data_IF_604095521085
#
_entry.id   IF_604095521085
#
_cell.length_a   1.000
_cell.length_b   1.000
_cell.length_c   1.000
_cell.angle_alpha   90.00
_cell.angle_beta   90.00
_cell.angle_gamma   90.00
#
_symmetry.space_group_name_H-M   'P 1'
#
loop_
_entity.id
_entity.type
_entity.pdbx_description
1 polymer ?
#
# COMPACT_ATOMS: atom_id res chain seq x y z
N UNK A 1 -13.38 -19.21 -63.09
CA UNK A 1 -14.53 -19.10 -62.13
C UNK A 1 -14.18 -20.28 -61.06
N UNK A 2 -14.57 -19.44 -59.86
CA UNK A 2 -14.57 -20.33 -58.24
C UNK A 2 -13.45 -21.13 -58.21
N UNK A 3 -13.03 -21.81 -56.96
CA UNK A 3 -12.77 -20.64 -55.88
C UNK A 3 -11.20 -20.90 -55.15
N UNK A 4 -11.06 -19.88 -54.24
CA UNK A 4 -11.53 -19.66 -53.20
C UNK A 4 -12.22 -20.56 -52.22
N UNK A 5 -11.75 -20.97 -51.41
CA UNK A 5 -11.81 -21.51 -49.90
C UNK A 5 -11.23 -21.56 -49.17
N UNK A 6 -10.96 -21.09 -48.02
CA UNK A 6 -10.99 -20.91 -46.42
C UNK A 6 -9.83 -21.76 -45.92
N UNK A 7 -8.45 -21.26 -46.34
CA UNK A 7 -7.78 -21.55 -44.97
C UNK A 7 -8.15 -21.01 -43.58
N UNK A 8 -8.78 -21.92 -43.06
CA UNK A 8 -9.51 -21.72 -41.69
C UNK A 8 -8.34 -21.50 -40.66
N UNK A 9 -8.26 -20.59 -40.60
CA UNK A 9 -7.49 -19.69 -39.33
C UNK A 9 -8.17 -20.09 -38.10
N UNK A 10 -7.76 -21.10 -37.39
CA UNK A 10 -7.90 -21.69 -36.10
C UNK A 10 -7.19 -20.38 -35.59
N UNK A 11 -7.44 -19.61 -35.08
CA UNK A 11 -6.95 -18.63 -33.81
C UNK A 11 -7.40 -19.59 -32.86
N UNK A 12 -5.78 -20.44 -32.06
CA UNK A 12 -5.62 -20.78 -31.19
C UNK A 12 -5.84 -19.97 -30.02
N UNK A 13 -7.04 -19.92 -29.33
CA UNK A 13 -7.14 -19.54 -28.03
C UNK A 13 -5.51 -19.83 -26.57
N UNK A 14 -5.01 -19.20 -27.10
CA UNK A 14 -3.66 -19.46 -26.41
C UNK A 14 -3.86 -19.17 -24.90
N UNK A 15 -4.24 -20.87 -24.31
CA UNK A 15 -4.28 -20.46 -22.50
C UNK A 15 -3.71 -19.55 -22.57
N UNK A 16 -3.79 -18.41 -21.51
CA UNK A 16 -3.16 -17.38 -20.89
C UNK A 16 -1.78 -18.27 -20.24
N UNK A 17 -0.44 -17.51 -20.61
CA UNK A 17 0.82 -17.94 -20.29
C UNK A 17 1.00 -17.59 -19.02
N UNK A 18 0.96 -17.91 -18.36
CA UNK A 18 0.62 -17.71 -16.39
C UNK A 18 1.77 -17.89 -16.01
N UNK A 19 3.02 -18.71 -16.35
CA UNK A 19 4.19 -18.72 -16.18
C UNK A 19 4.83 -17.02 -16.36
N UNK A 20 4.67 -16.91 -18.26
CA UNK A 20 5.56 -15.49 -18.36
C UNK A 20 4.57 -14.19 -17.26
N UNK A 21 3.31 -14.34 -17.12
CA UNK A 21 2.45 -13.30 -16.77
C UNK A 21 3.17 -13.31 -15.22
N UNK A 22 3.10 -14.36 -14.19
CA UNK A 22 3.90 -14.49 -12.75
C UNK A 22 5.31 -13.72 -13.02
N UNK A 23 6.19 -14.33 -14.13
CA UNK A 23 7.86 -13.63 -13.97
C UNK A 23 7.09 -12.28 -14.43
N UNK A 24 6.68 -11.52 -15.24
CA UNK A 24 6.17 -10.36 -15.30
C UNK A 24 6.15 -9.67 -14.18
N UNK A 25 5.46 -9.77 -13.55
CA UNK A 25 4.66 -9.23 -11.77
C UNK A 25 5.85 -9.69 -10.95
N UNK A 26 6.98 -10.40 -11.41
CA UNK A 26 7.61 -10.30 -10.15
C UNK A 26 8.75 -9.47 -10.63
N UNK A 27 9.07 -9.29 -11.89
CA UNK A 27 10.10 -8.39 -11.81
C UNK A 27 9.90 -7.03 -12.27
N UNK A 28 8.41 -6.65 -12.53
CA UNK A 28 8.09 -5.61 -12.24
C UNK A 28 8.01 -5.41 -10.73
N UNK A 29 7.48 -5.90 -10.05
CA UNK A 29 7.27 -5.48 -8.35
C UNK A 29 8.81 -5.44 -7.72
N UNK A 30 9.68 -5.85 -8.66
CA UNK A 30 11.35 -5.66 -7.73
C UNK A 30 11.91 -4.44 -8.18
N UNK A 31 11.66 -3.85 -9.72
CA UNK A 31 12.31 -2.75 -10.32
C UNK A 31 11.29 -1.61 -9.80
N UNK A 32 10.19 -1.83 -9.80
CA UNK A 32 9.49 -1.04 -8.79
C UNK A 32 9.78 -0.47 -7.41
N UNK A 33 9.70 -1.64 -6.65
CA UNK A 33 10.82 -1.89 -5.04
C UNK A 33 12.00 -1.00 -5.01
N UNK A 34 13.14 -1.27 -5.57
CA UNK A 34 14.03 -0.70 -6.38
C UNK A 34 13.91 0.44 -6.61
N UNK A 35 13.35 1.00 -7.29
CA UNK A 35 13.37 2.43 -7.85
C UNK A 35 12.38 3.42 -6.38
N UNK A 36 11.29 2.88 -5.63
CA UNK A 36 11.07 3.31 -3.66
C UNK A 36 11.72 3.33 -3.24
N UNK A 37 12.87 2.43 -3.58
CA UNK A 37 14.12 2.43 -1.80
C UNK A 37 14.94 3.26 -2.39
N UNK A 38 15.27 3.81 -3.75
CA UNK A 38 16.59 4.63 -4.39
C UNK A 38 16.42 5.98 -4.10
N UNK A 39 14.63 6.37 -4.49
CA UNK A 39 14.30 7.91 -4.87
C UNK A 39 13.69 8.52 -3.65
N UNK A 40 13.43 8.02 -2.03
CA UNK A 40 12.81 8.61 -0.70
C UNK A 40 13.61 8.33 0.27
N UNK A 41 14.55 7.99 0.45
CA UNK A 41 15.93 7.35 1.35
C UNK A 41 16.79 8.23 1.41
N UNK A 42 17.22 8.92 -0.01
CA UNK A 42 17.84 9.81 -0.02
C UNK A 42 17.34 10.94 0.71
N UNK A 43 16.27 11.51 0.54
CA UNK A 43 15.78 13.17 0.42
C UNK A 43 15.30 13.19 1.93
N UNK A 44 14.82 12.28 2.75
CA UNK A 44 14.49 12.11 3.54
C UNK A 44 15.55 11.47 5.08
N UNK A 45 16.35 11.02 4.80
CA UNK A 45 17.59 10.34 5.66
C UNK A 45 16.59 9.50 6.83
N UNK A 46 15.37 9.03 6.42
CA UNK A 46 14.35 8.11 7.11
C UNK A 46 14.80 6.74 6.66
N UNK A 47 14.96 5.47 7.57
CA UNK A 47 14.32 4.00 7.39
C UNK A 47 12.98 3.81 6.75
N UNK A 48 12.92 3.18 6.30
CA UNK A 48 11.58 2.61 5.61
C UNK A 48 10.36 2.24 6.36
N UNK A 49 10.76 2.34 8.15
CA UNK A 49 9.73 1.76 8.75
C UNK A 49 9.26 3.23 9.43
N UNK A 50 10.66 3.84 9.70
CA UNK A 50 10.20 5.37 10.10
C UNK A 50 8.83 6.10 9.31
N UNK A 51 9.70 5.87 7.33
CA UNK A 51 8.72 6.41 6.65
C UNK A 51 7.36 6.17 6.42
N UNK A 52 6.94 4.66 6.85
CA UNK A 52 5.80 4.13 6.92
C UNK A 52 4.78 4.77 8.36
N UNK A 53 5.95 4.45 9.44
CA UNK A 53 5.37 5.34 10.10
C UNK A 53 4.49 6.89 10.19
N UNK A 54 5.01 7.61 10.04
CA UNK A 54 4.86 9.30 9.20
C UNK A 54 3.72 8.95 8.83
N UNK A 55 3.64 8.27 7.57
CA UNK A 55 2.27 7.74 6.51
C UNK A 55 1.13 7.45 7.42
N UNK A 56 1.16 6.09 8.61
CA UNK A 56 0.70 6.43 9.02
C UNK A 56 -0.13 7.10 10.13
N UNK A 57 1.14 7.74 10.84
CA UNK A 57 0.12 8.95 11.99
C UNK A 57 0.01 9.73 10.90
N UNK A 58 0.14 10.43 9.82
CA UNK A 58 -0.92 11.69 9.25
C UNK A 58 -2.24 11.20 8.81
N UNK A 59 -2.58 9.40 8.50
CA UNK A 59 -3.74 9.15 8.11
C UNK A 59 -3.95 8.48 9.75
N UNK A 60 -3.68 8.79 10.98
CA UNK A 60 -4.38 8.13 12.23
C UNK A 60 -3.58 8.68 13.12
N UNK A 61 -3.88 9.77 13.18
CA UNK A 61 -2.81 10.57 14.53
C UNK A 61 -3.26 9.95 15.62
N UNK A 62 -2.41 10.03 16.86
CA UNK A 62 -2.66 9.43 18.33
C UNK A 62 -2.18 7.98 18.55
N UNK A 63 -2.30 7.31 17.99
CA UNK A 63 -1.86 5.72 18.10
C UNK A 63 -1.01 5.55 18.87
N UNK A 64 -1.19 4.33 19.53
CA UNK A 64 0.41 4.15 20.34
C UNK A 64 1.71 3.63 19.92
N UNK A 65 2.53 3.70 20.80
CA UNK A 65 3.69 2.93 19.80
C UNK A 65 3.66 1.58 19.84
N UNK A 66 2.78 0.79 20.65
CA UNK A 66 2.58 -0.37 19.85
C UNK A 66 1.72 -0.68 19.21
N UNK A 67 0.46 -0.29 18.68
CA UNK A 67 -0.22 -0.36 17.33
C UNK A 67 0.57 0.52 16.19
N UNK A 68 1.19 1.40 16.38
CA UNK A 68 2.53 2.03 15.72
C UNK A 68 2.92 0.77 14.81
N UNK A 69 3.75 0.32 16.28
CA UNK A 69 5.11 -0.90 15.65
C UNK A 69 4.01 -2.10 14.78
N UNK A 70 3.22 -2.75 15.25
CA UNK A 70 2.39 -3.55 14.71
C UNK A 70 1.48 -2.96 13.10
N UNK A 71 1.23 -2.05 12.92
CA UNK A 71 0.99 -1.71 11.90
C UNK A 71 2.12 -1.59 10.65
N UNK A 72 3.39 -1.43 11.54
CA UNK A 72 4.47 -1.13 10.39
C UNK A 72 5.71 -2.36 10.67
N UNK A 73 4.92 -3.43 11.28
CA UNK A 73 6.06 -4.75 11.21
C UNK A 73 6.86 -4.87 11.94
N UNK A 74 7.07 -3.97 13.18
CA UNK A 74 8.08 -4.01 14.17
C UNK A 74 7.76 -4.22 15.68
N UNK A 75 8.71 -5.34 16.33
CA UNK A 75 8.82 -5.54 17.84
C UNK A 75 8.57 -4.51 18.54
N UNK A 76 8.24 -4.56 19.73
CA UNK A 76 7.69 -3.48 20.55
C UNK A 76 9.04 -2.58 21.30
N UNK A 77 10.25 -3.42 21.31
CA UNK A 77 11.20 -2.35 21.14
C UNK A 77 11.78 -1.69 20.15
N UNK A 78 12.09 -2.42 18.85
CA UNK A 78 11.91 -1.53 17.51
C UNK A 78 11.33 -0.57 17.90
N UNK A 79 9.81 -0.12 17.66
CA UNK A 79 8.84 0.28 17.81
C UNK A 79 9.42 1.55 18.40
N UNK A 80 9.43 1.31 19.88
CA UNK A 80 9.95 2.47 20.67
C UNK A 80 11.40 3.29 20.47
N UNK A 81 12.27 2.60 19.80
CA UNK A 81 13.28 3.22 19.16
C UNK A 81 12.81 3.47 17.92
N UNK A 82 12.15 3.45 17.15
CA UNK A 82 11.92 4.66 16.04
C UNK A 82 11.20 5.58 16.23
N UNK A 83 10.10 5.03 17.16
CA UNK A 83 9.22 6.88 17.66
C UNK A 83 10.44 7.72 18.37
N UNK A 84 11.77 6.93 18.99
CA UNK A 84 12.03 8.11 19.75
C UNK A 84 12.88 9.06 19.02
N UNK A 85 13.77 7.84 17.93
CA UNK A 85 14.60 8.73 16.76
C UNK A 85 13.42 9.66 15.55
N UNK A 86 12.41 9.51 15.49
CA UNK A 86 11.48 10.35 14.89
C UNK A 86 10.73 11.69 16.06
N UNK A 87 10.97 11.41 17.29
CA UNK A 87 10.67 12.70 18.02
C UNK A 87 12.30 13.17 18.37
N UNK A 88 13.50 12.58 18.08
CA UNK A 88 14.34 13.71 18.65
C UNK A 88 14.69 14.47 16.93
N UNK A 89 14.48 13.65 15.87
CA UNK A 89 14.28 14.62 14.60
C UNK A 89 12.99 15.85 14.78
N UNK A 90 12.39 15.65 15.39
CA UNK A 90 11.39 17.04 15.71
C UNK A 90 10.04 16.58 14.61
N UNK A 91 9.72 15.07 14.44
CA UNK A 91 8.97 14.75 13.58
C UNK A 91 7.44 14.50 13.91
N UNK A 92 7.69 13.88 15.30
CA UNK A 92 6.14 13.39 15.97
C UNK A 92 6.76 13.85 17.39
N UNK A 93 5.92 13.89 18.43
CA UNK A 93 5.32 14.25 19.78
C UNK A 93 5.01 13.04 20.30
N UNK A 94 5.03 12.82 21.75
CA UNK A 94 4.01 12.19 22.43
C UNK A 94 3.25 12.92 23.36
N UNK A 95 1.78 12.95 23.18
CA UNK A 95 0.84 13.35 24.18
C UNK A 95 0.16 12.51 24.86
N UNK A 96 -0.01 13.00 26.25
CA UNK A 96 -1.25 12.34 26.96
C UNK A 96 -2.69 12.76 26.52
N UNK A 97 -3.60 11.67 26.58
CA UNK A 97 -5.02 11.70 26.18
C UNK A 97 -5.67 11.80 27.15
N UNK A 98 -6.90 11.10 27.69
CA UNK A 98 -7.76 11.11 28.63
C UNK A 98 -7.32 9.55 29.43
N UNK A 99 -6.95 9.38 30.55
CA UNK A 99 -6.37 8.74 31.57
C UNK A 99 -4.93 8.39 31.54
N UNK A 100 -4.73 7.04 31.42
CA UNK A 100 -2.87 6.76 31.64
C UNK A 100 -2.24 6.82 29.92
N UNK A 101 -3.72 6.68 29.00
CA UNK A 101 -3.06 6.80 27.57
C UNK A 101 -2.27 7.67 26.58
N UNK A 102 -0.89 7.38 26.61
CA UNK A 102 -0.42 8.07 25.33
C UNK A 102 -0.28 8.04 23.86
N UNK A 103 -0.74 8.54 23.44
CA UNK A 103 -0.99 8.82 21.71
C UNK A 103 0.28 9.52 21.26
N UNK A 104 0.86 8.87 19.68
CA UNK A 104 2.10 9.42 18.84
C UNK A 104 1.06 10.16 17.80
N UNK A 105 1.86 11.78 18.11
CA UNK A 105 1.01 12.46 16.98
C UNK A 105 2.31 13.03 16.31
N UNK A 106 2.17 13.77 14.72
CA UNK A 106 2.91 14.70 13.72
C UNK A 106 2.98 15.99 13.91
N UNK A 107 4.26 15.86 14.07
CA UNK A 107 4.45 17.46 14.48
C UNK A 107 3.96 18.36 12.73
N UNK A 108 3.88 19.81 13.09
CA UNK A 108 3.82 20.11 11.79
C UNK A 108 4.67 20.27 10.73
N UNK A 109 5.84 19.60 11.55
CA UNK A 109 6.61 19.58 10.57
C UNK A 109 6.80 17.74 10.36
N UNK A 110 6.37 16.86 10.50
CA UNK A 110 6.10 15.32 10.50
C UNK A 110 5.19 15.59 9.31
N UNK A 111 3.62 16.28 9.37
CA UNK A 111 3.10 16.01 8.49
C UNK A 111 3.54 16.48 7.03
N UNK A 112 4.12 17.46 6.92
CA UNK A 112 4.83 17.69 5.71
C UNK A 112 5.82 16.95 4.77
N UNK A 113 6.69 16.19 6.32
CA UNK A 113 7.20 15.05 5.76
C UNK A 113 6.84 13.75 5.54
N UNK A 114 5.52 14.08 5.59
CA UNK A 114 4.54 12.49 4.98
C UNK A 114 3.86 12.61 4.06
N UNK A 115 3.71 14.07 3.56
CA UNK A 115 2.85 14.43 2.32
C UNK A 115 4.04 14.65 1.23
N UNK A 116 5.21 15.09 1.33
CA UNK A 116 6.19 15.11 0.84
C UNK A 116 6.67 13.64 0.40
N UNK A 117 6.61 12.49 1.09
CA UNK A 117 6.74 11.39 1.07
C UNK A 117 5.90 10.33 0.02
N UNK A 118 4.33 10.65 0.69
CA UNK A 118 3.73 10.48 -0.08
C UNK A 118 3.75 10.76 -1.98
N UNK A 119 3.57 12.30 -2.14
CA UNK A 119 3.70 13.04 -3.33
C UNK A 119 5.10 12.72 -4.31
N UNK A 120 6.33 12.25 -3.36
CA UNK A 120 7.14 11.93 -4.32
C UNK A 120 7.15 10.59 -4.72
N UNK A 121 6.05 9.86 -3.62
CA UNK A 121 6.24 7.77 -4.59
C UNK A 121 4.68 8.35 -5.38
N UNK A 122 3.94 8.98 -5.31
CA UNK A 122 3.45 9.12 -6.35
C UNK A 122 3.75 9.78 -7.72
N UNK A 123 4.40 11.04 -7.63
CA UNK A 123 5.09 11.09 -9.18
C UNK A 123 5.78 10.43 -9.47
N UNK A 124 6.45 9.39 -8.77
CA UNK A 124 7.58 8.37 -9.21
C UNK A 124 6.52 7.56 -9.90
N UNK A 125 6.10 6.76 -9.17
CA UNK A 125 5.14 5.25 -9.69
C UNK A 125 4.26 5.77 -10.77
N UNK A 126 3.68 7.25 -11.17
CA UNK A 126 3.03 7.56 -12.45
C UNK A 126 3.97 7.53 -13.27
N UNK A 127 5.48 7.85 -13.41
CA UNK A 127 6.36 7.64 -14.19
C UNK A 127 6.32 6.57 -14.68
N UNK A 128 6.34 5.27 -14.36
CA UNK A 128 6.23 4.37 -14.47
C UNK A 128 5.38 3.62 -15.64
N UNK A 129 3.96 4.19 -15.35
CA UNK A 129 3.01 4.20 -16.59
C UNK A 129 2.32 5.38 -17.54
N UNK A 130 3.74 6.15 -17.86
CA UNK A 130 3.88 6.87 -18.84
C UNK A 130 3.74 6.30 -20.32
N UNK A 131 4.20 4.86 -20.25
CA UNK A 131 4.24 4.04 -21.39
C UNK A 131 2.72 3.52 -21.55
N UNK A 132 1.48 4.03 -21.20
CA UNK A 132 0.75 3.14 -21.12
C UNK A 132 -0.83 4.37 -21.43
N UNK A 133 -1.57 4.20 -22.29
CA UNK A 133 -2.98 5.06 -23.01
C UNK A 133 -3.57 4.91 -21.70
N UNK A 134 -4.87 5.82 -21.84
CA UNK A 134 -6.12 6.08 -20.46
C UNK A 134 -6.81 4.45 -20.41
N UNK A 135 -6.88 3.76 -21.64
CA UNK A 135 -7.43 2.40 -21.58
C UNK A 135 -6.61 1.32 -20.17
N UNK A 136 -5.62 1.59 -20.92
CA UNK A 136 -4.63 0.29 -20.28
C UNK A 136 -4.27 0.83 -18.49
N UNK A 137 -3.84 2.26 -18.32
CA UNK A 137 -3.84 2.39 -17.16
C UNK A 137 -5.14 2.15 -16.34
N UNK A 138 -6.69 2.47 -16.72
CA UNK A 138 -7.54 2.03 -16.14
C UNK A 138 -8.17 0.33 -16.04
N UNK A 139 -7.39 -0.36 -16.97
CA UNK A 139 -7.63 -2.01 -17.15
C UNK A 139 -6.41 -2.43 -15.69
N UNK A 140 -5.28 -1.60 -16.39
CA UNK A 140 -4.36 -2.04 -14.98
C UNK A 140 -4.81 -1.66 -13.56
N UNK A 141 -5.39 -0.72 -13.58
CA UNK A 141 -6.33 -0.24 -12.15
C UNK A 141 -7.38 -1.80 -11.33
N UNK A 142 -7.92 -2.05 -12.46
CA UNK A 142 -8.75 -2.86 -12.15
C UNK A 142 -8.21 -4.10 -11.99
N UNK A 143 -6.84 -4.50 -12.20
CA UNK A 143 -6.31 -5.54 -12.19
C UNK A 143 -5.80 -5.62 -10.87
N UNK A 144 -4.35 -4.49 -10.47
CA UNK A 144 -4.10 -4.18 -9.58
C UNK A 144 -5.27 -4.22 -8.01
N UNK A 145 -6.58 -4.06 -8.60
CA UNK A 145 -7.24 -3.94 -6.96
C UNK A 145 -7.86 -5.55 -6.95
N UNK A 146 -7.84 -6.14 -7.81
CA UNK A 146 -8.18 -8.15 -7.77
C UNK A 146 -7.07 -8.57 -7.07
N UNK A 147 -5.89 -7.80 -7.33
CA UNK A 147 -4.68 -8.75 -6.61
C UNK A 147 -4.10 -8.26 -5.57
N UNK A 148 -4.43 -7.23 -5.35
CA UNK A 148 -4.37 -6.55 -4.13
C UNK A 148 -5.94 -7.24 -2.61
N UNK A 149 -6.86 -7.48 -3.17
CA UNK A 149 -7.54 -8.49 -2.81
C UNK A 149 -7.00 -10.13 -2.61
N UNK A 150 -6.68 -10.47 -3.46
CA UNK A 150 -6.05 -11.83 -3.42
C UNK A 150 -4.32 -11.94 -2.24
N UNK A 151 -3.97 -10.53 -2.24
CA UNK A 151 -2.66 -10.98 -1.64
C UNK A 151 -2.99 -10.22 -0.14
N UNK A 152 -4.51 -9.88 0.09
CA UNK A 152 -4.85 -9.61 1.64
C UNK A 152 -5.13 -10.91 1.91
N UNK A 153 -5.98 -11.72 1.13
CA UNK A 153 -6.84 -12.82 2.08
C UNK A 153 -5.17 -13.71 2.27
N UNK A 154 -4.52 -13.73 1.56
CA UNK A 154 -3.56 -14.68 2.10
C UNK A 154 -2.45 -13.97 3.24
N UNK A 155 -2.69 -12.86 3.78
CA UNK A 155 -2.07 -12.17 4.69
C UNK A 155 -2.90 -11.42 6.29
N UNK A 156 -4.08 -11.31 5.75
CA UNK A 156 -5.32 -11.19 6.36
C UNK A 156 -4.81 -9.52 7.31
N UNK A 157 -4.00 -8.09 6.72
CA UNK A 157 -3.20 -7.62 7.70
C UNK A 157 -2.93 -6.22 6.74
N UNK A 158 -4.76 -5.68 6.39
CA UNK A 158 -4.46 -4.59 5.81
C UNK A 158 -3.37 -3.48 6.18
N UNK A 159 -3.04 -2.86 7.61
CA UNK A 159 -2.77 -1.96 7.81
C UNK A 159 -0.94 -2.83 7.74
N UNK A 160 -0.64 -3.45 7.70
CA UNK A 160 0.97 -3.41 7.14
C UNK A 160 1.33 -3.71 5.65
N UNK A 161 0.19 -3.85 4.95
CA UNK A 161 0.51 -4.33 3.26
C UNK A 161 -0.33 -3.08 2.50
N UNK A 162 -0.81 -2.34 3.72
CA UNK A 162 -1.17 -0.45 3.04
C UNK A 162 -0.24 0.28 4.06
N UNK A 163 0.39 0.42 4.47
CA UNK A 163 1.56 1.23 5.40
C UNK A 163 2.09 2.18 4.56
N UNK A 164 2.57 2.16 3.00
CA UNK A 164 2.70 3.51 2.83
C UNK A 164 1.83 3.94 1.49
N UNK A 165 0.46 3.10 2.06
CA UNK A 165 -0.80 3.72 0.89
C UNK A 165 -0.78 5.24 1.28
N UNK A 166 -1.31 5.87 0.30
CA UNK A 166 -1.97 7.16 -0.10
C UNK A 166 -2.92 7.32 -0.22
N UNK A 167 -4.10 6.97 1.30
CA UNK A 167 -5.19 6.64 1.25
C UNK A 167 -6.50 7.50 0.45
N UNK A 168 -6.16 8.99 0.14
CA UNK A 168 -6.64 9.55 -0.91
C UNK A 168 -6.67 9.77 -1.94
N UNK A 169 -5.28 9.33 -2.70
CA UNK A 169 -5.32 8.82 -4.07
C UNK A 169 -6.09 7.20 -4.43
N UNK A 170 -6.04 6.63 -3.09
CA UNK A 170 -6.14 4.96 -3.34
C UNK A 170 -8.06 5.01 -3.23
N UNK A 171 -8.90 6.20 -3.07
CA UNK A 171 -10.25 6.53 -2.41
C UNK A 171 -10.81 7.42 -3.38
N UNK A 172 -9.40 8.29 -4.51
CA UNK A 172 -10.20 9.19 -5.11
C UNK A 172 -11.29 8.56 -6.17
N UNK A 173 -11.95 10.25 -6.24
CA UNK A 173 -13.33 9.97 -6.68
C UNK A 173 -14.78 9.15 -5.74
N UNK A 174 -14.46 8.58 -4.66
CA UNK A 174 -15.19 7.69 -4.17
C UNK A 174 -14.82 5.91 -4.70
N UNK A 175 -14.17 5.85 -5.47
CA UNK A 175 -13.23 4.38 -5.58
C UNK A 175 -13.08 4.18 -4.33
N UNK A 176 -13.79 2.50 -4.06
CA UNK A 176 -13.96 1.54 -2.92
C UNK A 176 -12.20 0.98 -3.07
N UNK A 177 -11.40 1.30 -1.45
CA UNK A 177 -10.55 1.11 -1.48
C UNK A 177 -10.53 -0.53 -1.20
N UNK A 178 -9.38 -1.13 -2.31
CA UNK A 178 -9.59 -3.07 -2.37
C UNK A 178 -9.45 -3.79 -1.32
N UNK A 179 -8.32 -3.46 -0.68
CA UNK A 179 -8.15 -4.04 0.93
C UNK A 179 -8.87 -3.63 1.63
N UNK A 180 -9.72 -2.39 1.88
CA UNK A 180 -10.54 -1.80 2.99
C UNK A 180 -11.61 -2.66 2.78
N UNK A 181 -11.88 -2.62 1.42
CA UNK A 181 -13.25 -3.90 0.89
C UNK A 181 -12.88 -5.02 1.74
N UNK A 182 -11.63 -6.06 1.44
CA UNK A 182 -11.35 -7.43 1.57
C UNK A 182 -11.48 -7.57 3.01
N UNK A 183 -11.17 -6.35 3.68
CA UNK A 183 -10.85 -6.13 5.33
C UNK A 183 -12.23 -6.75 6.20
N UNK A 184 -12.95 -5.76 5.75
CA UNK A 184 -14.33 -5.23 6.11
C UNK A 184 -15.25 -6.74 6.01
N UNK A 185 -15.42 -7.25 4.49
CA UNK A 185 -15.55 -8.61 4.49
C UNK A 185 -15.37 -9.47 5.13
N UNK A 186 -14.20 -9.83 5.24
CA UNK A 186 -13.74 -10.91 6.01
C UNK A 186 -13.85 -10.46 7.78
N UNK A 187 -13.70 -9.79 8.06
CA UNK A 187 -13.90 -9.26 9.68
C UNK A 187 -15.69 -9.63 9.66
N UNK A 188 -16.88 -9.30 8.64
CA UNK A 188 -18.23 -9.86 8.83
C UNK A 188 -18.39 -11.74 8.60
N UNK A 189 -17.27 -12.00 8.14
CA UNK A 189 -17.17 -13.32 8.24
C UNK A 189 -17.13 -14.14 9.50
N UNK A 190 -16.05 -13.52 9.52
CA UNK A 190 -15.84 -13.57 11.39
C UNK A 190 -16.82 -13.51 12.69
N UNK A 191 -17.38 -12.32 12.51
CA UNK A 191 -18.78 -12.20 12.82
C UNK A 191 -19.65 -12.99 13.03
N UNK A 192 -19.92 -13.90 11.86
CA UNK A 192 -21.13 -14.50 10.95
C UNK A 192 -20.77 -15.84 11.87
N UNK A 193 -19.31 -16.15 11.81
CA UNK A 193 -18.71 -17.52 12.61
C UNK A 193 -18.58 -17.32 13.94
N UNK A 194 -18.78 -16.50 14.75
CA UNK A 194 -18.30 -16.48 16.11
C UNK A 194 -19.90 -17.04 16.43
N UNK A 195 -19.78 -18.10 17.46
CA UNK A 195 -20.85 -18.93 18.28
C UNK A 195 -21.54 -18.08 18.65
N UNK A 196 -22.55 -18.00 19.02
CA UNK A 196 -23.98 -16.73 19.63
C UNK A 196 -23.57 -17.16 21.02
N UNK A 197 -23.16 -16.33 21.44
CA UNK A 197 -22.99 -16.05 23.16
C UNK A 197 -24.62 -16.57 23.81
#
# INVERSE_FOLDING_TARGET
>A
MHGSDTETDTRTDTEPDIERVANLLGAAALAVTDDLLTAPAAASRLSMSAAAALIVLHADPGVSVTELGRRVGLTQSAAVRMVDGLERSGLVERRRTVGNWTGVHPTSHGRRTAEHLLTARTSHLAGVLHGLDRTEVRDLGRLLAKLLDGLYQGCGAADRMCRMCDRDACTHQGAPCPVGAADRAAAAEREAAAPGE
#
